data_IF_974106963520
#
_entry.id   IF_974106963520
#
_cell.length_a   1.000
_cell.length_b   1.000
_cell.length_c   1.000
_cell.angle_alpha   90.00
_cell.angle_beta   90.00
_cell.angle_gamma   90.00
#
_symmetry.space_group_name_H-M   'P 1'
#
loop_
_entity.id
_entity.type
_entity.pdbx_description
1 polymer ?
#
# COMPACT_ATOMS: atom_id res chain seq x y z
N UNK A 1 1.56 9.08 8.63
CA UNK A 1 1.77 9.30 6.68
C UNK A 1 2.22 10.46 6.18
N UNK A 2 3.53 10.75 5.53
CA UNK A 2 3.97 11.79 4.75
C UNK A 2 3.09 11.77 3.59
N UNK A 3 2.65 12.83 3.38
CA UNK A 3 2.57 13.68 1.45
C UNK A 3 3.75 14.25 0.96
N UNK A 4 3.42 13.36 -0.30
CA UNK A 4 4.78 12.94 -1.28
C UNK A 4 3.88 13.92 -2.29
N UNK A 5 4.73 14.84 -3.53
CA UNK A 5 4.70 14.71 -5.06
C UNK A 5 5.26 12.86 -5.54
N UNK A 6 4.20 12.88 -6.94
CA UNK A 6 4.25 11.80 -7.70
C UNK A 6 5.53 11.31 -8.08
N UNK A 7 6.45 11.86 -8.04
CA UNK A 7 7.92 11.65 -8.46
C UNK A 7 8.63 10.75 -7.31
N UNK A 8 8.16 11.51 -6.11
CA UNK A 8 8.94 11.11 -5.10
C UNK A 8 7.96 10.04 -4.14
N UNK A 9 6.55 9.76 -4.72
CA UNK A 9 5.79 8.48 -4.39
C UNK A 9 5.87 7.47 -5.04
N UNK A 10 6.10 7.66 -6.16
CA UNK A 10 6.71 6.95 -7.21
C UNK A 10 8.20 5.88 -6.98
N UNK A 11 8.96 6.90 -6.76
CA UNK A 11 10.75 6.06 -5.57
C UNK A 11 10.05 5.65 -4.39
N UNK A 12 9.35 6.29 -3.91
CA UNK A 12 9.10 5.62 -2.45
C UNK A 12 8.20 4.40 -2.94
N UNK A 13 7.45 4.09 -3.74
CA UNK A 13 6.74 2.70 -4.01
C UNK A 13 7.49 1.65 -4.10
N UNK A 14 8.56 2.14 -5.12
CA UNK A 14 9.74 0.77 -5.71
C UNK A 14 9.56 0.43 -6.80
N UNK A 15 10.55 -0.95 -7.17
CA UNK A 15 10.04 -1.66 -8.06
C UNK A 15 8.85 -2.56 -8.14
N UNK A 16 8.16 -2.20 -9.61
CA UNK A 16 6.67 -2.71 -9.74
C UNK A 16 6.94 -4.54 -9.33
N UNK A 17 5.88 -5.26 -8.85
CA UNK A 17 6.07 -6.38 -9.03
C UNK A 17 4.75 -7.07 -10.57
N UNK A 18 5.52 -7.60 -11.12
CA UNK A 18 4.90 -8.09 -12.35
C UNK A 18 4.32 -9.48 -12.17
N UNK A 19 4.44 -10.40 -11.33
CA UNK A 19 4.38 -11.80 -11.18
C UNK A 19 3.22 -11.81 -10.80
N UNK A 20 2.10 -12.30 -10.76
CA UNK A 20 0.39 -12.67 -10.03
C UNK A 20 1.06 -13.44 -8.79
N UNK A 21 1.48 -12.89 -7.61
CA UNK A 21 1.26 -13.50 -6.37
C UNK A 21 -0.52 -13.45 -5.89
N UNK A 22 -0.51 -14.44 -5.13
CA UNK A 22 -1.62 -14.21 -4.25
C UNK A 22 -1.40 -13.36 -2.98
N UNK A 23 -2.38 -12.67 -3.14
CA UNK A 23 -2.77 -11.47 -1.93
C UNK A 23 -3.34 -11.44 -1.32
N UNK A 24 -4.78 -12.13 -1.52
CA UNK A 24 -5.67 -12.63 -0.89
C UNK A 24 -5.69 -12.68 0.89
N UNK A 25 -4.58 -13.21 1.28
CA UNK A 25 -3.85 -12.79 3.18
C UNK A 25 -4.81 -11.69 3.59
N UNK A 26 -4.39 -10.22 2.89
CA UNK A 26 -4.74 -9.57 3.27
C UNK A 26 -6.10 -8.51 3.18
N UNK A 27 -6.54 -9.73 2.22
CA UNK A 27 -8.04 -8.87 1.62
C UNK A 27 -9.26 -8.33 2.82
N UNK A 28 -9.67 -7.58 2.57
CA UNK A 28 -10.69 -6.66 3.80
C UNK A 28 -9.53 -6.20 4.67
N UNK A 29 -8.27 -6.01 5.39
CA UNK A 29 -7.69 -5.65 6.21
C UNK A 29 -7.55 -3.99 6.07
N UNK A 30 -7.84 -3.46 7.30
CA UNK A 30 -7.82 -1.76 7.04
C UNK A 30 -6.48 -1.38 6.94
N UNK A 31 -6.40 -0.18 6.11
CA UNK A 31 -4.92 0.78 5.87
C UNK A 31 -5.91 2.30 6.55
N UNK A 32 -4.75 3.14 6.57
CA UNK A 32 -5.35 4.75 6.78
C UNK A 32 -4.78 5.38 5.48
N UNK A 33 -6.40 5.71 4.82
CA UNK A 33 -5.83 6.46 3.50
C UNK A 33 -5.85 7.60 3.92
N UNK A 34 -4.56 8.40 2.49
CA UNK A 34 -4.32 9.61 2.28
C UNK A 34 -5.84 10.93 2.42
N UNK A 35 -6.70 10.60 2.26
CA UNK A 35 -7.74 11.16 2.42
C UNK A 35 -8.41 11.80 3.81
N UNK A 36 -7.73 10.51 5.16
CA UNK A 36 -7.94 11.19 6.18
C UNK A 36 -8.89 9.57 6.81
N UNK A 37 -9.54 8.93 5.33
CA UNK A 37 -10.62 7.45 6.21
C UNK A 37 -9.78 6.38 6.35
N UNK A 38 -10.51 5.38 6.82
CA UNK A 38 -9.77 4.19 6.81
C UNK A 38 -10.68 3.60 5.35
N UNK A 39 -9.81 2.65 4.88
CA UNK A 39 -10.39 1.62 3.79
C UNK A 39 -9.80 0.44 4.23
N UNK A 40 -10.37 -0.37 3.50
CA UNK A 40 -9.67 -2.22 3.29
C UNK A 40 -8.96 -2.52 2.19
N UNK A 41 -8.21 -3.01 2.20
CA UNK A 41 -7.43 -3.43 0.90
C UNK A 41 -8.13 -4.33 0.05
N UNK A 42 -7.88 -4.58 -0.83
CA UNK A 42 -8.43 -5.79 -1.90
C UNK A 42 -7.21 -5.79 -3.04
N UNK A 43 -6.60 -7.18 -2.77
CA UNK A 43 -5.79 -7.87 -4.13
C UNK A 43 -5.81 -7.18 -5.93
N UNK A 44 -7.19 -6.88 -6.02
CA UNK A 44 -7.52 -6.86 -7.07
C UNK A 44 -7.78 -5.11 -7.30
N UNK A 45 -7.29 -4.26 -6.37
CA UNK A 45 -7.11 -2.61 -6.12
C UNK A 45 -5.91 -2.28 -5.94
N UNK A 46 -4.70 -1.88 -6.94
CA UNK A 46 -3.83 -1.23 -6.73
C UNK A 46 -2.72 -1.70 -7.74
N UNK A 47 -1.72 -1.20 -7.26
CA UNK A 47 -0.08 -1.55 -7.69
C UNK A 47 0.64 -2.29 -6.70
N UNK A 48 0.88 -3.35 -7.29
CA UNK A 48 2.13 -3.80 -6.38
C UNK A 48 3.31 -3.70 -6.16
N UNK A 49 4.44 -3.52 -5.45
CA UNK A 49 5.46 -3.27 -5.19
C UNK A 49 6.53 -3.94 -4.76
N UNK A 50 8.18 -4.48 -4.88
CA UNK A 50 8.54 -5.17 -4.28
C UNK A 50 9.21 -4.24 -3.19
N UNK A 51 9.32 -5.02 -2.17
CA UNK A 51 9.72 -4.55 -0.75
C UNK A 51 10.71 -5.13 -0.47
N UNK A 52 11.96 -4.28 0.33
CA UNK A 52 13.30 -4.96 0.82
C UNK A 52 12.81 -5.93 2.31
N UNK A 53 13.53 -7.26 2.28
CA UNK A 53 12.87 -7.75 3.47
C UNK A 53 11.67 -8.44 3.42
N UNK A 54 10.96 -9.12 4.71
CA UNK A 54 10.21 -10.07 4.54
C UNK A 54 8.67 -9.16 4.34
N UNK A 55 8.47 -8.19 3.98
CA UNK A 55 7.29 -7.10 3.91
C UNK A 55 6.79 -6.92 2.33
N UNK A 56 5.93 -6.86 2.35
CA UNK A 56 5.04 -6.02 1.02
C UNK A 56 4.69 -5.35 1.12
N UNK A 57 4.90 -4.52 -0.15
CA UNK A 57 4.60 -2.62 -0.43
C UNK A 57 3.43 -2.86 -1.59
N UNK A 58 2.05 -2.18 -1.02
CA UNK A 58 1.11 -1.83 -2.19
C UNK A 58 0.88 -0.19 -2.03
N UNK A 59 0.41 -0.25 -3.76
CA UNK A 59 0.00 0.95 -3.66
C UNK A 59 -1.16 1.04 -4.06
N UNK A 60 -2.60 1.85 -3.62
CA UNK A 60 -3.86 1.61 -3.23
C UNK A 60 -4.64 3.12 -3.60
N UNK A 61 -5.45 3.25 -4.55
CA UNK A 61 -6.07 4.22 -5.17
C UNK A 61 -7.01 4.58 -3.84
N UNK A 62 -7.77 5.48 -3.78
CA UNK A 62 -8.57 6.36 -3.00
C UNK A 62 -9.60 5.78 -3.42
N UNK A 63 -10.70 5.21 -2.97
CA UNK A 63 -12.14 5.09 -3.33
C UNK A 63 -12.62 5.88 -3.13
N UNK A 64 -12.52 7.09 -2.30
CA UNK A 64 -13.43 8.92 -2.57
C UNK A 64 -12.61 9.93 -3.23
N UNK A 65 -11.50 9.42 -3.89
CA UNK A 65 -10.83 10.33 -4.49
C UNK A 65 -9.72 9.86 -5.33
N UNK A 66 -10.40 9.66 -6.63
CA UNK A 66 -9.58 9.23 -7.80
C UNK A 66 -7.93 9.67 -7.94
N UNK A 67 -8.34 10.65 -7.21
CA UNK A 67 -6.84 11.79 -8.14
C UNK A 67 -5.64 11.43 -6.31
N UNK A 68 -5.95 10.88 -5.78
CA UNK A 68 -5.25 10.21 -4.26
C UNK A 68 -5.17 9.12 -4.25
N UNK A 69 -3.88 8.34 -3.95
CA UNK A 69 -3.19 7.15 -4.10
C UNK A 69 -2.35 7.40 -2.62
N UNK A 70 -2.03 5.61 -1.67
CA UNK A 70 -1.87 5.85 -0.59
C UNK A 70 -1.11 4.14 -0.63
N UNK A 71 0.57 4.76 -0.56
CA UNK A 71 1.52 3.72 -0.43
C UNK A 71 1.53 3.32 1.03
N UNK A 72 0.91 1.87 1.35
CA UNK A 72 0.79 0.57 2.02
C UNK A 72 1.61 0.15 2.55
N UNK A 73 2.67 -0.53 3.20
CA UNK A 73 3.28 -1.86 3.76
C UNK A 73 2.92 -2.64 4.71
N UNK A 74 2.89 -4.07 4.53
CA UNK A 74 2.82 -5.10 5.70
C UNK A 74 3.73 -4.71 6.74
N UNK A 75 3.26 -4.92 7.68
CA UNK A 75 3.78 -5.27 9.44
C UNK A 75 3.64 -6.11 9.53
N UNK A 76 4.30 -7.31 9.71
CA UNK A 76 4.32 -8.56 10.55
C UNK A 76 4.87 -8.90 11.91
N UNK A 77 4.10 -9.59 12.69
CA UNK A 77 4.76 -9.85 13.79
C UNK A 77 5.89 -11.40 13.25
N UNK A 78 7.01 -11.42 14.78
CA UNK A 78 7.72 -12.50 14.66
C UNK A 78 8.16 -12.75 13.17
N UNK A 79 8.13 -11.69 12.09
CA UNK A 79 8.70 -12.02 10.77
C UNK A 79 7.75 -12.49 9.45
N UNK A 80 7.11 -13.67 9.91
CA UNK A 80 6.24 -14.58 9.52
C UNK A 80 4.91 -14.45 9.60
N UNK A 81 4.14 -13.58 10.36
CA UNK A 81 2.73 -13.46 10.52
C UNK A 81 2.10 -12.07 10.60
N UNK A 82 1.32 -11.54 9.45
CA UNK A 82 0.86 -10.79 8.81
C UNK A 82 -0.07 -9.87 10.69
N UNK A 83 0.17 -8.75 10.55
CA UNK A 83 -0.26 -8.10 11.77
C UNK A 83 -1.67 -7.04 11.36
N UNK A 84 -0.97 -6.31 10.73
CA UNK A 84 -1.27 -4.65 9.92
C UNK A 84 -0.64 -4.28 8.63
N UNK A 85 -1.36 -3.29 7.94
CA UNK A 85 -0.96 -2.01 7.20
C UNK A 85 -0.44 -1.28 8.04
N UNK A 86 0.47 -0.65 7.41
CA UNK A 86 1.11 1.06 7.97
C UNK A 86 1.05 1.92 6.36
N UNK A 87 0.76 2.54 6.73
CA UNK A 87 0.59 3.81 5.51
C UNK A 87 1.75 4.70 5.75
N UNK A 88 2.50 4.35 4.69
CA UNK A 88 3.94 5.39 4.63
C UNK A 88 3.89 6.63 3.83
N UNK A 89 3.16 6.83 2.89
CA UNK A 89 3.12 7.94 1.89
C UNK A 89 1.63 8.07 1.60
N UNK A 90 1.12 9.22 1.16
CA UNK A 90 0.61 9.74 0.32
C UNK A 90 0.40 10.57 -1.21
N UNK A 91 0.02 10.64 -1.90
CA UNK A 91 -0.06 11.05 -3.22
C UNK A 91 -1.67 11.71 -3.30
N UNK A 92 -1.67 12.95 -3.37
CA UNK A 92 -2.41 13.51 -4.10
C UNK A 92 -2.72 14.77 -5.18
N UNK A 93 -2.98 14.46 -6.29
CA UNK A 93 -2.94 15.44 -7.49
C UNK A 93 -3.90 15.96 -7.60
#
# INVERSE_FOLDING_TARGET
MKLLNKEEFEKAAGTPLFHNRDFSLYDGAPYDCVCGAKHHFSQFSGQHFASTGGSAKFMVQCLDNQNAATLIKTKNKFLIFFDRFVSLAGCME
#
